data_IF_995296261030
#
_entry.id   IF_995296261030
#
_cell.length_a   1.000
_cell.length_b   1.000
_cell.length_c   1.000
_cell.angle_alpha   90.00
_cell.angle_beta   90.00
_cell.angle_gamma   90.00
#
_symmetry.space_group_name_H-M   'P 1'
#
loop_
_entity.id
_entity.type
_entity.pdbx_description
1 polymer ?
#
# COMPACT_ATOMS: atom_id res chain seq x y z
N UNK A 1 -25.52 25.65 -27.36
CA UNK A 1 -25.29 24.36 -28.15
C UNK A 1 -23.93 24.17 -27.75
N UNK A 2 -23.00 24.47 -28.44
CA UNK A 2 -21.44 24.55 -28.24
C UNK A 2 -20.94 24.64 -26.85
N UNK A 3 -21.53 25.23 -26.00
CA UNK A 3 -20.89 25.45 -24.97
C UNK A 3 -21.45 23.70 -23.64
N UNK A 4 -22.64 23.90 -24.21
CA UNK A 4 -23.14 22.59 -23.05
C UNK A 4 -22.35 21.20 -23.91
N UNK A 5 -22.05 20.94 -24.82
CA UNK A 5 -21.36 19.91 -25.73
C UNK A 5 -19.96 20.11 -24.96
N UNK A 6 -19.17 21.07 -25.08
CA UNK A 6 -17.14 21.36 -24.50
C UNK A 6 -17.39 20.81 -22.72
N UNK A 7 -18.81 21.65 -22.40
CA UNK A 7 -19.04 21.01 -20.93
C UNK A 7 -18.96 19.78 -20.51
N UNK A 8 -19.56 19.15 -21.34
CA UNK A 8 -20.17 17.41 -20.77
C UNK A 8 -19.11 16.67 -21.62
N UNK A 9 -18.06 17.14 -22.56
CA UNK A 9 -17.18 16.21 -22.74
C UNK A 9 -15.80 16.69 -22.15
N UNK A 10 -15.77 17.50 -21.41
CA UNK A 10 -14.51 17.56 -20.21
C UNK A 10 -14.96 17.76 -19.28
N UNK A 11 -16.36 16.92 -18.66
CA UNK A 11 -16.85 16.32 -17.28
C UNK A 11 -16.71 15.02 -17.43
N UNK A 12 -16.58 14.45 -18.42
CA UNK A 12 -16.83 12.49 -19.09
C UNK A 12 -14.85 12.46 -19.20
N UNK A 13 -14.22 13.60 -19.41
CA UNK A 13 -13.00 13.17 -19.70
C UNK A 13 -12.42 13.12 -18.13
N UNK A 14 -13.07 14.05 -17.56
CA UNK A 14 -11.92 14.23 -15.62
C UNK A 14 -12.55 13.01 -14.91
N UNK A 15 -13.94 12.30 -14.73
CA UNK A 15 -14.84 11.46 -14.75
C UNK A 15 -13.60 10.24 -15.24
N UNK A 16 -13.18 10.35 -16.20
CA UNK A 16 -12.50 9.21 -16.99
C UNK A 16 -11.61 9.16 -16.45
N UNK A 17 -9.98 10.24 -16.22
CA UNK A 17 -9.08 10.59 -15.58
C UNK A 17 -9.48 10.03 -13.86
N UNK A 18 -10.32 10.47 -13.66
CA UNK A 18 -10.55 9.95 -12.33
C UNK A 18 -10.32 8.25 -12.05
N UNK A 19 -11.38 7.88 -13.20
CA UNK A 19 -11.30 6.47 -12.40
C UNK A 19 -9.94 5.51 -13.35
N UNK A 20 -9.61 6.13 -14.09
CA UNK A 20 -8.17 5.25 -14.53
C UNK A 20 -6.88 5.31 -13.43
N UNK A 21 -7.01 6.41 -12.16
CA UNK A 21 -6.30 6.32 -11.29
C UNK A 21 -6.37 5.09 -10.28
N UNK A 22 -7.36 3.98 -10.52
CA UNK A 22 -7.97 3.10 -9.41
C UNK A 22 -6.22 2.41 -9.76
N UNK A 23 -5.59 2.33 -8.44
CA UNK A 23 -4.49 1.56 -7.64
C UNK A 23 -4.62 0.16 -8.33
N UNK A 24 -4.09 -0.46 -9.12
CA UNK A 24 -3.54 -1.89 -9.24
C UNK A 24 -2.93 -2.47 -8.68
N UNK A 25 -3.40 -2.09 -7.16
CA UNK A 25 -2.37 -2.77 -6.17
C UNK A 25 -1.35 -3.96 -6.33
N UNK A 26 -2.81 -4.69 -6.79
CA UNK A 26 -1.72 -6.55 -7.24
C UNK A 26 -0.76 -6.14 -8.15
N UNK A 27 -1.09 -5.66 -9.24
CA UNK A 27 0.30 -5.52 -10.92
C UNK A 27 0.90 -4.88 -9.58
N UNK A 28 1.15 -3.72 -8.70
CA UNK A 28 2.31 -3.22 -8.46
C UNK A 28 2.91 -4.23 -7.48
N UNK A 29 2.16 -5.22 -6.89
CA UNK A 29 2.90 -6.31 -6.00
C UNK A 29 3.71 -7.41 -6.55
N UNK A 30 2.61 -7.87 -8.03
CA UNK A 30 3.23 -8.47 -8.41
C UNK A 30 4.70 -8.39 -9.36
N UNK A 31 5.02 -7.02 -9.90
CA UNK A 31 6.01 -6.12 -10.06
C UNK A 31 6.49 -6.14 -9.22
N UNK A 32 6.43 -6.01 -8.11
CA UNK A 32 7.40 -5.87 -6.54
C UNK A 32 8.17 -6.65 -6.40
N UNK A 33 7.38 -8.41 -6.64
CA UNK A 33 7.96 -9.60 -6.70
C UNK A 33 9.27 -10.20 -6.98
N UNK A 34 8.49 -9.99 -8.57
CA UNK A 34 9.72 -9.92 -9.98
C UNK A 34 11.33 -9.44 -9.40
N UNK A 35 10.77 -8.28 -9.25
CA UNK A 35 12.47 -7.65 -9.10
C UNK A 35 12.76 -7.66 -7.86
N UNK A 36 12.46 -8.04 -6.67
CA UNK A 36 12.88 -8.75 -5.19
C UNK A 36 13.66 -10.33 -5.09
N UNK A 37 13.01 -11.02 -6.50
CA UNK A 37 13.35 -12.34 -6.58
C UNK A 37 15.26 -12.36 -6.96
N UNK A 38 15.13 -10.63 -7.84
CA UNK A 38 16.41 -11.16 -8.46
C UNK A 38 17.25 -10.09 -7.28
N UNK A 39 16.90 -9.81 -6.21
CA UNK A 39 17.90 -9.07 -5.11
C UNK A 39 18.69 -10.34 -3.98
N UNK A 40 19.80 -10.07 -4.02
CA UNK A 40 20.77 -11.26 -3.47
C UNK A 40 20.86 -10.39 -1.90
N UNK A 41 20.02 -9.85 -1.27
CA UNK A 41 20.03 -8.46 -0.28
C UNK A 41 19.17 -9.14 0.34
N UNK A 42 19.21 -10.36 1.77
CA UNK A 42 18.24 -10.22 2.72
C UNK A 42 17.33 -9.09 3.28
N UNK A 43 17.86 -8.38 4.08
CA UNK A 43 17.76 -6.99 4.37
C UNK A 43 16.70 -6.17 3.68
N UNK A 44 16.68 -6.06 2.26
CA UNK A 44 16.26 -5.28 1.71
C UNK A 44 14.53 -6.31 1.46
N UNK A 45 14.69 -7.44 1.31
CA UNK A 45 13.47 -8.24 1.47
C UNK A 45 12.33 -8.10 2.66
N UNK A 46 13.32 -8.42 3.84
CA UNK A 46 12.77 -8.58 5.01
C UNK A 46 12.07 -7.76 5.98
N UNK A 47 12.94 -6.21 5.91
CA UNK A 47 12.58 -5.05 6.48
C UNK A 47 13.44 -5.02 7.74
N UNK A 48 14.27 -5.73 8.41
CA UNK A 48 14.62 -6.37 10.02
C UNK A 48 14.41 -5.15 10.77
N UNK A 49 14.80 -3.81 10.16
CA UNK A 49 14.90 -2.51 11.13
C UNK A 49 13.27 -2.23 11.43
N UNK A 50 12.47 -2.03 10.68
CA UNK A 50 10.92 -1.73 10.49
C UNK A 50 10.18 -3.14 11.35
N UNK A 51 10.56 -4.29 11.04
CA UNK A 51 9.67 -5.11 11.75
C UNK A 51 9.95 -5.17 12.72
N UNK A 52 11.36 -4.74 13.74
CA UNK A 52 12.13 -4.54 15.41
C UNK A 52 11.37 -3.37 15.57
N UNK A 53 11.55 -2.39 14.76
CA UNK A 53 10.71 -0.97 15.25
C UNK A 53 9.26 -0.91 15.01
N UNK A 54 8.31 -1.66 14.68
CA UNK A 54 6.95 -1.47 14.73
C UNK A 54 6.66 -2.45 15.67
N UNK A 55 6.96 -3.70 15.94
CA UNK A 55 6.70 -4.85 16.95
C UNK A 55 7.10 -4.60 18.29
N UNK A 56 8.15 -3.35 18.27
CA UNK A 56 8.26 -2.85 19.90
C UNK A 56 7.03 -1.44 19.82
N UNK A 57 6.99 -0.92 19.12
CA UNK A 57 5.73 0.27 19.11
C UNK A 57 4.87 -0.28 19.78
N UNK A 58 4.16 -1.42 18.49
CA UNK A 58 2.59 -1.67 18.64
C UNK A 58 2.45 -3.09 19.82
N UNK A 59 3.85 -3.48 20.60
CA UNK A 59 3.88 -4.54 21.00
C UNK A 59 2.78 -4.72 22.11
N UNK A 60 1.83 -3.96 22.98
CA UNK A 60 0.86 -3.33 23.71
C UNK A 60 -0.67 -3.70 22.68
N UNK A 61 -0.71 -3.43 21.45
CA UNK A 61 -1.94 -3.41 20.78
C UNK A 61 -2.19 -4.56 19.86
N UNK A 62 -0.93 -4.96 19.38
CA UNK A 62 -0.91 -6.00 17.79
C UNK A 62 -0.14 -7.64 17.62
N UNK A 63 -0.72 -8.17 17.75
CA UNK A 63 0.41 -9.39 17.41
C UNK A 63 1.11 -9.52 16.23
N UNK A 64 2.43 -8.61 16.37
CA UNK A 64 3.01 -8.05 15.11
C UNK A 64 3.84 -9.11 14.62
N UNK A 65 3.24 -9.59 12.96
CA UNK A 65 3.80 -10.56 12.00
C UNK A 65 4.81 -10.26 10.87
N UNK A 66 6.32 -10.18 10.83
CA UNK A 66 7.27 -9.71 9.62
C UNK A 66 6.74 -9.37 8.79
N UNK A 67 6.52 -7.96 8.09
CA UNK A 67 6.48 -7.56 7.05
C UNK A 67 7.47 -7.44 5.65
N UNK A 68 7.02 -7.79 4.80
CA UNK A 68 8.16 -7.88 3.67
C UNK A 68 8.26 -6.29 2.64
N UNK A 69 8.85 -6.50 1.69
CA UNK A 69 9.39 -5.27 1.06
C UNK A 69 7.83 -5.54 -0.02
N UNK A 70 7.35 -6.14 -0.61
CA UNK A 70 6.71 -6.26 -1.75
C UNK A 70 5.06 -6.07 -0.70
N UNK A 71 4.77 -7.07 0.58
CA UNK A 71 3.78 -6.93 1.32
C UNK A 71 3.64 -5.37 1.79
N UNK A 72 4.69 -4.62 2.37
CA UNK A 72 4.72 -2.73 2.85
C UNK A 72 4.66 -2.13 1.70
N UNK A 73 4.69 -2.35 -0.02
CA UNK A 73 4.70 -1.93 -1.06
C UNK A 73 3.51 -1.89 -1.37
N UNK A 74 2.68 -3.25 -1.12
CA UNK A 74 1.09 -3.41 -1.40
C UNK A 74 0.07 -2.62 -0.28
N UNK A 75 0.74 -2.60 0.81
CA UNK A 75 0.00 -2.03 1.82
C UNK A 75 0.05 -0.53 2.03
N UNK A 76 1.07 -0.20 1.24
CA UNK A 76 1.23 1.66 1.19
C UNK A 76 0.09 1.70 -0.10
N UNK A 77 0.28 0.98 -1.08
CA UNK A 77 -0.97 1.46 -2.11
C UNK A 77 -2.39 1.12 -1.67
N UNK A 78 -2.62 0.43 -0.81
CA UNK A 78 -3.73 0.32 0.18
C UNK A 78 -4.62 1.29 0.63
N UNK A 79 -3.15 1.46 1.29
CA UNK A 79 -3.38 2.71 2.27
C UNK A 79 -2.93 3.71 2.34
N UNK A 80 -2.74 4.53 0.72
CA UNK A 80 -2.25 5.82 0.30
C UNK A 80 -3.09 7.18 1.18
N UNK A 81 -4.40 6.91 1.39
CA UNK A 81 -4.84 7.70 2.25
C UNK A 81 -4.56 7.96 3.58
N UNK A 82 -3.75 7.01 4.31
CA UNK A 82 -3.62 7.06 5.93
C UNK A 82 -2.23 7.49 5.97
N UNK A 83 -1.89 7.30 7.53
CA UNK A 83 -0.39 8.09 7.66
C UNK A 83 0.52 7.04 7.32
N UNK A 84 0.28 5.39 7.26
CA UNK A 84 1.10 3.96 7.42
C UNK A 84 1.80 4.40 8.24
N UNK A 85 1.50 4.72 10.15
CA UNK A 85 2.22 4.23 10.69
C UNK A 85 2.11 3.27 11.37
N UNK A 86 2.60 2.35 12.20
CA UNK A 86 3.03 0.94 12.60
C UNK A 86 1.56 0.62 13.19
N UNK A 87 0.63 1.28 13.39
CA UNK A 87 -0.89 0.87 13.42
C UNK A 87 -1.58 0.81 12.71
N UNK A 88 -1.32 1.94 11.62
CA UNK A 88 -2.25 1.51 10.23
C UNK A 88 -1.93 0.27 9.57
N UNK A 89 -0.36 0.39 9.71
CA UNK A 89 0.30 -1.03 8.71
C UNK A 89 -0.49 -2.51 9.60
N UNK A 90 -0.03 -2.59 10.82
CA UNK A 90 -0.46 -3.39 11.41
C UNK A 90 -2.46 -3.90 10.82
N UNK A 91 -2.85 -2.63 11.15
CA UNK A 91 -4.54 -2.78 10.48
C UNK A 91 -4.57 -3.33 9.21
N UNK A 92 -4.24 -2.36 8.42
CA UNK A 92 -4.11 -3.15 7.00
C UNK A 92 -3.71 -4.07 6.59
N UNK A 93 -2.63 -4.60 6.92
CA UNK A 93 -2.12 -6.06 7.02
C UNK A 93 -2.70 -7.38 7.75
N UNK A 94 -4.13 -6.84 8.24
CA UNK A 94 -5.21 -7.55 9.20
C UNK A 94 -4.12 -8.19 10.31
N UNK A 95 -3.62 -7.64 10.82
CA UNK A 95 -3.28 -8.51 12.11
C UNK A 95 -3.51 -8.61 12.88
N UNK A 96 -3.61 -9.15 14.05
CA UNK A 96 -4.52 -9.94 15.44
C UNK A 96 -4.58 -8.96 16.62
N UNK A 97 -5.32 -8.25 17.11
CA UNK A 97 -5.17 -7.55 18.11
C UNK A 97 -4.97 -8.67 19.34
N UNK A 98 -3.79 -7.99 20.51
CA UNK A 98 -3.85 -8.35 21.83
C UNK A 98 -4.78 -8.46 22.55
N UNK A 99 -6.20 -7.98 22.24
CA UNK A 99 -7.21 -7.85 23.02
C UNK A 99 -8.32 -7.19 22.65
#
# INVERSE_FOLDING_TARGET
MQIKAVVTVFSVLLLVLVAGQNRNCDELTRRCEICVESLNNAPDRNLPVLNKECRTKTRNNWRWRNVGRCELTRLNCLGANRRMNCNDIAELAGMDRIN
#
